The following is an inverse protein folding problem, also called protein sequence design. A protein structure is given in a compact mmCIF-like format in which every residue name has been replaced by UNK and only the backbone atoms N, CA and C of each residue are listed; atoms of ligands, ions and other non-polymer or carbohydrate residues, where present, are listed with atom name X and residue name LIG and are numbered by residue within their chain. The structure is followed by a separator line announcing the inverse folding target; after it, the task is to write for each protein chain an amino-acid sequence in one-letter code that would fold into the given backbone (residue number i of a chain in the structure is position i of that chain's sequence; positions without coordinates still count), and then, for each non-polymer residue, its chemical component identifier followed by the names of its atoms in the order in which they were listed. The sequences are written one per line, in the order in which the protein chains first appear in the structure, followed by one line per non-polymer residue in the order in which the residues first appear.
data_IF_022652714431
#
_entry.id   IF_022652714431
#
_cell.length_a   1.000
_cell.length_b   1.000
_cell.length_c   1.000
_cell.angle_alpha   90.00
_cell.angle_beta   90.00
_cell.angle_gamma   90.00
#
_symmetry.space_group_name_H-M   'P 1'
#
loop_
_entity.id
_entity.type
_entity.pdbx_description
1 polymer ?
#
# COMPACT_ATOMS: atom_id res chain seq x y z
N UNK A 1 -29.66 -1.38 -29.46
CA UNK A 1 -28.99 -2.56 -29.08
C UNK A 1 -27.39 -2.36 -29.54
N UNK A 2 -27.10 -3.44 -29.11
CA UNK A 2 -25.95 -3.29 -28.83
C UNK A 2 -24.93 -3.87 -30.09
N UNK A 3 -24.60 -3.35 -31.36
CA UNK A 3 -23.90 -3.59 -32.27
C UNK A 3 -22.30 -4.40 -32.53
N UNK A 4 -22.28 -4.99 -32.93
CA UNK A 4 -20.68 -6.05 -33.07
C UNK A 4 -19.37 -5.05 -32.83
N UNK A 5 -19.70 -3.47 -33.32
CA UNK A 5 -18.49 -2.77 -33.54
C UNK A 5 -18.86 -1.99 -31.88
N UNK A 6 -19.55 -1.80 -31.31
CA UNK A 6 -20.31 -1.17 -30.03
C UNK A 6 -19.41 -2.34 -29.01
N UNK A 7 -19.60 -3.56 -29.09
CA UNK A 7 -18.91 -4.64 -27.86
C UNK A 7 -17.67 -4.73 -28.11
N UNK A 8 -16.59 -4.21 -29.47
CA UNK A 8 -15.53 -4.15 -29.44
C UNK A 8 -14.80 -3.28 -28.73
N UNK A 9 -15.75 -2.05 -29.23
CA UNK A 9 -15.22 -1.36 -28.67
C UNK A 9 -14.64 -0.98 -26.84
N UNK A 10 -16.14 -1.48 -26.13
CA UNK A 10 -16.44 -2.16 -24.61
C UNK A 10 -15.32 -3.01 -24.56
N UNK A 11 -14.93 -4.05 -24.80
CA UNK A 11 -13.98 -4.76 -24.91
C UNK A 11 -12.64 -4.20 -24.50
N UNK A 12 -11.99 -3.76 -26.04
CA UNK A 12 -11.39 -2.77 -25.78
C UNK A 12 -10.51 -1.63 -25.08
N UNK A 13 -11.95 -0.65 -24.03
CA UNK A 13 -12.03 -0.16 -23.10
C UNK A 13 -11.77 -0.87 -22.09
N UNK A 14 -12.35 -1.53 -21.61
CA UNK A 14 -12.28 -2.56 -20.17
C UNK A 14 -10.99 -3.14 -20.21
N UNK A 15 -10.62 -3.47 -21.09
CA UNK A 15 -9.15 -4.25 -21.25
C UNK A 15 -8.43 -3.08 -20.72
N UNK A 16 -7.87 -2.24 -20.98
CA UNK A 16 -6.91 -1.31 -21.22
C UNK A 16 -7.19 -0.06 -19.75
N UNK A 17 -8.33 -0.32 -19.23
CA UNK A 17 -8.58 -0.14 -17.76
C UNK A 17 -8.54 -0.50 -16.77
N UNK A 18 -8.65 -2.21 -16.94
CA UNK A 18 -8.00 -2.82 -15.85
C UNK A 18 -6.40 -2.73 -15.27
N UNK A 19 -6.06 -3.30 -14.08
CA UNK A 19 -5.04 -2.88 -13.56
C UNK A 19 -4.28 -4.50 -13.85
N UNK A 20 -3.57 -5.07 -15.07
CA UNK A 20 -2.93 -5.96 -14.99
C UNK A 20 -1.96 -6.40 -14.23
N UNK A 21 -1.64 -5.64 -13.16
CA UNK A 21 -1.04 -6.18 -11.73
C UNK A 21 -1.83 -7.12 -10.87
N UNK A 22 -3.21 -6.72 -10.89
CA UNK A 22 -4.46 -7.36 -9.96
C UNK A 22 -5.49 -8.15 -10.73
N UNK A 23 -5.12 -8.50 -11.71
CA UNK A 23 -5.71 -9.65 -12.42
C UNK A 23 -5.25 -10.30 -13.63
N UNK A 24 -5.18 -11.03 -14.16
CA UNK A 24 -4.93 -11.86 -15.09
C UNK A 24 -5.99 -11.90 -16.59
N UNK A 25 -5.52 -11.55 -17.48
CA UNK A 25 -6.52 -11.57 -18.53
C UNK A 25 -6.31 -12.86 -19.46
N UNK A 26 -7.04 -13.42 -19.59
CA UNK A 26 -6.71 -14.83 -19.93
C UNK A 26 -6.90 -14.40 -21.63
N UNK A 27 -7.57 -13.78 -22.27
CA UNK A 27 -7.47 -13.55 -24.14
C UNK A 27 -6.29 -12.08 -23.72
N UNK A 28 -5.15 -12.24 -23.82
CA UNK A 28 -4.10 -11.18 -24.33
C UNK A 28 -4.52 -10.46 -25.91
N UNK A 29 -5.59 -10.40 -26.23
CA UNK A 29 -6.13 -9.90 -27.37
C UNK A 29 -6.34 -8.19 -27.29
N UNK A 30 -5.77 -7.36 -27.54
CA UNK A 30 -5.82 -6.10 -27.57
C UNK A 30 -6.34 -5.61 -29.01
N UNK A 31 -7.78 -6.33 -29.05
CA UNK A 31 -8.41 -5.95 -30.37
C UNK A 31 -8.49 -4.12 -31.03
N UNK A 32 -9.40 -4.40 -32.05
CA UNK A 32 -9.03 -2.71 -32.72
C UNK A 32 -10.11 -2.15 -31.81
N UNK A 33 -9.98 -0.96 -31.68
CA UNK A 33 -10.68 0.17 -30.78
C UNK A 33 -12.30 0.28 -31.32
N UNK A 34 -12.57 -0.32 -32.22
CA UNK A 34 -13.71 -0.22 -33.28
C UNK A 34 -13.83 1.35 -33.41
N UNK A 35 -14.76 1.45 -34.52
CA UNK A 35 -14.91 3.03 -35.06
C UNK A 35 -15.91 3.14 -34.72
N UNK A 36 -16.91 3.92 -33.88
CA UNK A 36 -18.22 4.37 -33.34
C UNK A 36 -18.18 6.13 -33.42
N UNK A 37 -19.53 6.58 -33.33
CA UNK A 37 -20.27 7.99 -33.52
C UNK A 37 -19.11 8.60 -32.40
N UNK A 38 -19.04 9.95 -32.24
CA UNK A 38 -18.58 10.25 -30.98
C UNK A 38 -19.82 10.36 -30.08
N UNK A 39 -21.16 10.56 -30.63
CA UNK A 39 -22.29 10.23 -29.44
C UNK A 39 -22.18 9.37 -28.26
N UNK A 40 -22.12 8.13 -29.51
CA UNK A 40 -22.14 6.56 -28.90
C UNK A 40 -20.95 6.50 -27.86
N UNK A 41 -19.73 7.17 -28.43
CA UNK A 41 -18.83 7.26 -27.77
C UNK A 41 -18.73 7.72 -26.30
N UNK A 42 -19.42 8.58 -25.95
CA UNK A 42 -19.57 9.57 -25.00
C UNK A 42 -20.82 8.42 -24.27
N UNK A 43 -21.69 8.05 -24.80
CA UNK A 43 -22.87 6.89 -24.13
C UNK A 43 -21.91 5.91 -23.04
N UNK A 44 -21.10 5.41 -24.38
CA UNK A 44 -20.52 4.27 -23.66
C UNK A 44 -19.77 4.32 -22.49
N UNK A 45 -18.72 5.81 -22.13
CA UNK A 45 -18.03 6.23 -21.43
C UNK A 45 -18.81 6.21 -20.43
N UNK A 46 -19.49 6.66 -20.44
CA UNK A 46 -20.59 7.37 -19.35
C UNK A 46 -21.44 5.80 -18.36
N UNK A 47 -21.85 4.89 -18.98
CA UNK A 47 -21.64 3.48 -18.73
C UNK A 47 -20.53 3.07 -18.26
N UNK A 48 -19.60 3.03 -18.76
CA UNK A 48 -17.80 2.57 -17.89
C UNK A 48 -17.97 2.95 -17.11
N UNK A 49 -18.30 4.27 -16.70
CA UNK A 49 -18.36 5.14 -14.92
C UNK A 49 -18.83 4.75 -14.34
N UNK A 50 -20.23 4.28 -14.96
CA UNK A 50 -21.11 3.96 -13.96
C UNK A 50 -21.04 2.38 -13.58
N UNK A 51 -20.45 1.65 -14.51
CA UNK A 51 -19.99 0.32 -14.35
C UNK A 51 -18.96 0.12 -13.35
N UNK A 52 -17.88 1.24 -12.99
CA UNK A 52 -16.56 1.23 -12.61
C UNK A 52 -16.97 1.47 -11.17
N UNK A 53 -18.16 2.79 -10.46
CA UNK A 53 -18.61 2.87 -9.53
C UNK A 53 -18.71 1.68 -8.86
N UNK A 54 -20.37 1.06 -9.61
CA UNK A 54 -20.79 0.13 -8.99
C UNK A 54 -19.36 -1.13 -8.41
N UNK A 55 -18.85 -1.76 -9.50
CA UNK A 55 -17.62 -2.79 -9.04
C UNK A 55 -16.73 -2.21 -7.78
N UNK A 56 -16.60 -0.89 -7.71
CA UNK A 56 -15.71 -0.04 -6.34
C UNK A 56 -16.87 -0.18 -5.26
N UNK A 57 -17.99 0.04 -5.47
CA UNK A 57 -19.23 -0.42 -4.16
C UNK A 57 -19.29 -1.44 -3.83
N UNK A 58 -18.80 -2.96 -4.21
CA UNK A 58 -19.08 -4.02 -4.37
C UNK A 58 -18.00 -4.72 -3.73
N UNK A 59 -16.44 -3.60 -3.89
CA UNK A 59 -15.34 -4.01 -3.07
C UNK A 59 -14.36 -4.52 -3.88
N UNK A 60 -14.54 -4.68 -5.58
CA UNK A 60 -13.77 -4.69 -6.44
C UNK A 60 -13.21 -3.45 -7.23
N UNK A 61 -11.84 -3.30 -6.93
CA UNK A 61 -11.16 -1.93 -7.55
C UNK A 61 -10.25 -2.55 -8.37
N UNK A 62 -10.41 -3.03 -9.50
CA UNK A 62 -9.43 -3.64 -10.71
C UNK A 62 -9.18 -3.06 -11.83
N UNK A 63 -10.10 -1.96 -11.82
CA UNK A 63 -10.14 -1.07 -12.75
C UNK A 63 -9.02 0.69 -12.42
N UNK A 64 -7.98 0.93 -13.04
CA UNK A 64 -7.12 1.98 -12.80
C UNK A 64 -7.82 3.38 -13.68
N UNK A 65 -7.91 4.09 -12.47
CA UNK A 65 -7.98 5.57 -12.66
C UNK A 65 -8.28 6.31 -14.03
N UNK A 66 -8.90 6.57 -14.45
CA UNK A 66 -8.85 7.35 -15.68
C UNK A 66 -8.48 8.30 -15.47
N UNK A 67 -6.83 8.72 -16.33
CA UNK A 67 -6.82 10.22 -16.20
C UNK A 67 -6.63 11.14 -17.49
N UNK A 68 -7.72 12.03 -17.25
CA UNK A 68 -7.99 12.73 -18.34
C UNK A 68 -7.86 14.51 -18.32
N UNK A 69 -6.38 13.98 -18.61
CA UNK A 69 -5.61 15.24 -19.03
C UNK A 69 -4.53 15.78 -18.33
N UNK A 70 -3.50 16.35 -18.90
CA UNK A 70 -2.34 16.68 -18.68
C UNK A 70 -2.31 17.61 -17.33
N UNK A 71 -3.27 18.21 -17.04
CA UNK A 71 -3.49 18.93 -15.75
C UNK A 71 -3.95 18.42 -14.24
N UNK A 72 -4.92 17.14 -14.77
CA UNK A 72 -4.69 15.94 -13.93
C UNK A 72 -3.65 15.22 -13.88
N UNK A 73 -3.25 14.60 -14.31
CA UNK A 73 -1.73 13.95 -14.28
C UNK A 73 -1.08 14.79 -13.30
N UNK A 74 -1.04 16.21 -13.36
CA UNK A 74 0.10 16.88 -12.33
C UNK A 74 -0.90 16.94 -10.86
N UNK A 75 -2.26 17.05 -11.22
CA UNK A 75 -3.32 17.42 -9.88
C UNK A 75 -3.32 15.40 -9.44
N UNK A 76 -2.96 14.50 -10.19
CA UNK A 76 -2.86 13.39 -9.78
C UNK A 76 -1.36 13.18 -9.13
N UNK A 77 -0.27 13.84 -9.92
CA UNK A 77 0.93 13.48 -8.88
C UNK A 77 0.40 14.38 -7.26
N UNK A 78 -0.43 15.04 -7.35
CA UNK A 78 -0.58 15.94 -6.19
C UNK A 78 -1.62 14.98 -5.35
N UNK A 79 -3.06 14.47 -6.05
CA UNK A 79 -4.10 14.16 -5.59
C UNK A 79 -3.97 12.59 -5.40
N UNK A 80 -3.15 11.61 -5.92
CA UNK A 80 -2.43 10.51 -5.43
C UNK A 80 -1.51 10.47 -4.03
N UNK A 81 -1.42 11.70 -3.31
CA UNK A 81 -0.82 12.55 -2.23
C UNK A 81 -2.29 12.15 -1.28
N UNK A 82 -3.39 12.45 -1.58
CA UNK A 82 -4.72 12.23 -1.17
C UNK A 82 -5.39 11.62 -1.32
N UNK A 83 -5.75 10.67 -2.30
CA UNK A 83 -6.39 9.73 -2.21
C UNK A 83 -5.96 8.14 -1.61
N UNK A 84 -4.66 7.90 -1.25
CA UNK A 84 -3.79 6.99 -0.41
C UNK A 84 -2.93 8.28 0.38
N UNK A 85 -3.64 8.36 1.57
CA UNK A 85 -3.36 9.06 2.89
C UNK A 85 -2.31 8.39 3.65
N UNK A 86 -1.12 7.92 2.66
CA UNK A 86 -0.05 6.55 3.26
C UNK A 86 1.01 7.98 3.32
N UNK A 87 0.51 8.44 4.71
CA UNK A 87 1.45 9.49 5.46
C UNK A 87 2.69 8.48 5.60
N UNK A 88 4.22 9.18 4.94
CA UNK A 88 4.93 8.19 5.36
C UNK A 88 6.23 9.20 6.65
N UNK A 89 6.56 7.85 7.07
CA UNK A 89 7.20 8.21 8.66
C UNK A 89 8.71 7.64 8.71
N UNK A 90 9.73 8.03 9.78
CA UNK A 90 11.25 7.86 9.41
C UNK A 90 10.97 8.29 10.80
N UNK A 91 11.87 6.91 11.34
CA UNK A 91 12.20 6.95 13.22
C UNK A 91 14.07 6.29 12.67
N UNK A 92 15.09 7.39 13.20
CA UNK A 92 15.88 7.04 13.32
C UNK A 92 16.43 7.62 15.26
N UNK A 93 16.99 6.48 15.51
CA UNK A 93 17.69 6.33 16.79
C UNK A 93 18.81 6.05 17.56
N UNK A 94 19.27 6.72 18.25
CA UNK A 94 20.82 6.12 18.38
C UNK A 94 21.14 5.69 19.35
N UNK A 95 21.56 4.25 19.59
CA UNK A 95 21.84 3.52 20.82
C UNK A 95 22.28 4.34 21.78
N UNK A 96 22.42 4.27 23.07
CA UNK A 96 23.63 4.79 24.22
C UNK A 96 24.95 4.10 24.31
N UNK A 97 24.33 2.83 24.54
CA UNK A 97 25.96 1.78 24.92
C UNK A 97 26.50 1.24 22.91
N UNK A 98 25.83 1.68 22.42
CA UNK A 98 26.35 0.54 21.04
C UNK A 98 27.38 2.15 19.92
N UNK A 99 26.37 3.21 20.26
CA UNK A 99 26.50 4.62 19.38
C UNK A 99 25.93 4.35 17.88
N UNK A 100 25.42 2.96 17.83
CA UNK A 100 24.86 2.75 16.60
C UNK A 100 23.41 3.51 15.85
N UNK A 101 23.29 3.80 14.48
CA UNK A 101 22.02 4.30 14.48
C UNK A 101 21.04 3.48 13.89
N UNK A 102 19.98 3.22 14.23
CA UNK A 102 19.00 2.37 14.14
C UNK A 102 17.87 3.55 13.14
N UNK A 103 17.64 2.82 12.00
CA UNK A 103 16.95 3.27 10.85
C UNK A 103 15.84 2.63 10.43
N UNK A 104 14.61 3.49 11.03
CA UNK A 104 13.17 2.52 10.59
C UNK A 104 12.06 3.22 9.85
N UNK A 105 11.86 2.91 8.91
CA UNK A 105 10.52 3.43 7.97
C UNK A 105 8.98 3.01 8.26
N UNK A 106 8.15 4.02 7.85
CA UNK A 106 6.98 3.21 8.38
C UNK A 106 5.43 3.91 7.35
N UNK A 107 4.56 3.31 6.77
CA UNK A 107 3.69 4.50 6.57
C UNK A 107 2.18 3.85 7.29
N UNK A 108 1.62 4.89 7.48
CA UNK A 108 -0.06 4.81 7.74
C UNK A 108 -0.70 4.76 6.67
N UNK A 109 -1.34 3.39 6.35
CA UNK A 109 -2.61 3.46 5.43
C UNK A 109 -3.75 3.04 6.31
N UNK A 110 -4.88 4.00 6.09
CA UNK A 110 -5.77 4.11 6.81
C UNK A 110 -5.75 4.17 8.26
N UNK A 111 -6.09 3.19 9.50
CA UNK A 111 -6.14 3.04 10.54
C UNK A 111 -5.14 2.25 10.93
N UNK A 112 -4.14 1.13 9.79
CA UNK A 112 -2.86 0.74 10.06
C UNK A 112 -1.14 1.57 9.85
N UNK A 113 -0.41 1.20 10.99
CA UNK A 113 0.88 1.68 10.43
C UNK A 113 1.46 0.04 10.05
N UNK A 114 2.49 0.19 9.55
CA UNK A 114 3.42 -0.31 8.50
C UNK A 114 4.24 -0.20 8.56
N UNK A 115 5.26 -0.91 9.14
CA UNK A 115 6.75 -1.02 9.25
C UNK A 115 7.10 -1.40 8.07
N UNK A 116 7.69 -0.69 6.71
CA UNK A 116 8.21 -1.19 5.83
C UNK A 116 9.22 -2.59 5.81
N UNK A 117 9.62 -3.00 4.64
CA UNK A 117 10.76 -3.97 4.54
C UNK A 117 12.00 -3.35 4.16
N UNK A 118 12.96 -3.43 4.85
CA UNK A 118 14.84 -2.32 4.76
C UNK A 118 14.49 -1.73 6.14
N UNK A 119 13.50 -2.10 6.93
CA UNK A 119 13.68 -1.18 8.06
C UNK A 119 14.80 -2.23 9.47
N UNK A 120 15.63 -1.01 9.96
CA UNK A 120 16.31 -1.58 11.05
C UNK A 120 15.89 -1.80 12.66
N UNK A 121 15.51 -3.32 13.18
CA UNK A 121 15.12 -3.92 13.92
C UNK A 121 16.00 -3.84 15.09
N UNK A 122 16.03 -3.65 16.15
CA UNK A 122 17.02 -3.90 17.11
C UNK A 122 16.97 -4.92 17.78
N UNK A 123 17.90 -5.75 18.24
CA UNK A 123 17.84 -7.17 18.08
C UNK A 123 18.37 -7.03 20.00
N UNK A 124 18.85 -6.10 20.26
CA UNK A 124 19.60 -6.38 21.96
C UNK A 124 18.70 -6.19 23.01
N UNK A 125 17.24 -6.65 22.71
CA UNK A 125 16.09 -6.04 23.76
C UNK A 125 15.42 -7.51 24.38
N UNK A 126 15.82 -8.25 23.56
CA UNK A 126 14.77 -9.54 24.25
C UNK A 126 15.18 -10.35 25.59
N UNK A 127 15.95 -9.56 26.55
CA UNK A 127 16.24 -10.14 27.83
C UNK A 127 15.55 -9.36 28.60
N UNK A 128 14.94 -8.41 28.31
CA UNK A 128 13.86 -7.57 29.43
C UNK A 128 12.67 -8.07 29.69
N UNK A 129 12.56 -8.44 30.80
CA UNK A 129 11.16 -9.08 31.71
C UNK A 129 10.21 -8.28 31.30
N UNK A 130 10.45 -7.36 31.55
CA UNK A 130 9.41 -6.11 30.88
C UNK A 130 9.10 -5.85 29.92
N UNK A 131 9.88 -6.16 29.19
CA UNK A 131 9.13 -6.25 27.33
C UNK A 131 8.71 -7.46 27.18
N UNK A 132 9.18 -8.91 27.39
CA UNK A 132 8.24 -9.85 27.79
C UNK A 132 6.63 -9.80 27.96
N UNK A 133 6.16 -9.20 29.48
CA UNK A 133 5.37 -8.98 29.82
C UNK A 133 4.33 -8.36 29.54
N UNK A 134 4.74 -6.74 29.40
CA UNK A 134 4.11 -5.27 28.65
C UNK A 134 3.72 -5.65 27.51
N UNK A 135 4.70 -6.05 26.38
CA UNK A 135 4.73 -6.35 24.98
C UNK A 135 4.92 -7.78 23.97
N UNK A 136 3.93 -8.59 25.02
CA UNK A 136 4.51 -10.48 24.95
C UNK A 136 4.06 -10.76 23.15
N UNK A 137 2.75 -9.89 23.00
CA UNK A 137 2.20 -9.94 21.54
C UNK A 137 3.30 -9.88 20.49
N UNK A 138 3.79 -8.44 20.71
CA UNK A 138 5.22 -7.98 19.74
C UNK A 138 6.06 -8.79 20.33
N UNK A 139 6.49 -8.91 21.09
CA UNK A 139 8.12 -10.19 21.42
C UNK A 139 7.61 -11.30 20.65
N UNK A 140 6.32 -11.96 20.62
CA UNK A 140 6.18 -13.72 19.61
C UNK A 140 6.34 -12.67 18.88
N UNK A 141 5.46 -11.95 17.63
CA UNK A 141 5.77 -11.85 16.71
C UNK A 141 7.24 -11.54 16.36
N UNK A 142 8.01 -10.67 16.94
CA UNK A 142 9.99 -10.89 16.51
C UNK A 142 10.38 -12.00 16.59
N UNK A 143 9.81 -12.78 17.23
CA UNK A 143 10.55 -14.46 17.91
C UNK A 143 10.13 -15.09 16.55
N UNK A 144 8.95 -15.00 16.21
CA UNK A 144 8.56 -15.77 15.27
C UNK A 144 9.03 -15.24 13.91
N UNK A 145 9.17 -14.13 13.23
CA UNK A 145 9.57 -13.36 12.21
C UNK A 145 11.31 -13.77 12.06
N UNK A 146 12.04 -13.54 13.34
CA UNK A 146 13.35 -14.05 13.42
C UNK A 146 13.56 -15.51 13.28
N UNK A 147 12.81 -16.55 13.81
CA UNK A 147 12.89 -17.75 13.15
C UNK A 147 12.32 -18.51 11.96
N UNK A 148 11.37 -17.60 11.65
CA UNK A 148 11.36 -17.69 9.74
C UNK A 148 11.81 -17.00 8.64
N UNK A 149 13.23 -16.39 9.24
CA UNK A 149 14.38 -16.02 8.34
C UNK A 149 13.53 -14.50 7.62
N UNK A 150 12.49 -13.67 8.70
CA UNK A 150 12.20 -12.35 7.85
C UNK A 150 12.74 -11.57 8.35
N UNK A 151 13.50 -11.51 9.50
CA UNK A 151 14.48 -10.19 10.25
C UNK A 151 15.81 -11.03 10.33
N UNK A 152 16.46 -10.31 9.13
CA UNK A 152 18.00 -11.21 9.14
C UNK A 152 19.18 -10.01 9.14
N UNK A 153 19.75 -10.14 10.52
CA UNK A 153 21.05 -9.56 10.75
C UNK A 153 20.47 -8.14 11.14
N UNK A 154 18.81 -8.25 11.98
CA UNK A 154 18.19 -7.29 12.38
C UNK A 154 17.41 -6.20 11.34
N UNK A 155 17.72 -6.54 9.90
CA UNK A 155 16.74 -6.15 8.91
C UNK A 155 15.64 -6.49 8.55
N UNK A 156 14.54 -5.93 8.52
CA UNK A 156 13.08 -6.70 8.29
C UNK A 156 12.57 -6.73 7.13
N UNK A 157 12.75 -8.18 6.43
CA UNK A 157 12.59 -8.51 4.94
C UNK A 157 11.28 -8.37 4.06
N UNK A 158 10.34 -8.27 4.99
CA UNK A 158 8.81 -8.17 4.91
C UNK A 158 7.68 -6.96 5.40
N UNK A 159 7.15 -6.77 5.13
CA UNK A 159 6.26 -4.94 6.12
C UNK A 159 5.48 -5.77 6.66
N UNK A 160 5.37 -4.95 7.64
CA UNK A 160 4.29 -5.88 8.97
C UNK A 160 3.54 -4.48 9.72
N UNK A 161 2.46 -5.06 9.69
CA UNK A 161 1.10 -4.36 10.00
C UNK A 161 0.94 -3.97 11.82
N UNK A 162 0.56 -3.28 12.11
CA UNK A 162 0.08 -3.21 13.59
C UNK A 162 -0.93 -1.68 13.33
N UNK A 163 -1.65 -2.03 14.69
CA UNK A 163 -2.57 -1.38 14.95
C UNK A 163 -2.36 0.15 15.73
N UNK A 164 -1.26 0.57 15.83
CA UNK A 164 -0.82 1.68 16.37
C UNK A 164 0.51 1.68 16.30
N UNK A 165 0.78 3.65 16.39
CA UNK A 165 2.24 4.18 15.96
C UNK A 165 3.24 3.78 17.27
N UNK A 166 2.58 3.65 18.45
CA UNK A 166 2.82 3.33 19.24
C UNK A 166 3.40 1.65 18.88
N UNK A 167 3.15 0.96 18.81
CA UNK A 167 2.85 -0.68 18.55
C UNK A 167 3.94 -0.77 17.30
N UNK A 168 3.92 -0.62 16.50
CA UNK A 168 4.74 -0.39 15.46
C UNK A 168 6.56 0.25 15.81
N UNK A 169 6.36 1.20 16.84
CA UNK A 169 7.67 1.55 17.42
C UNK A 169 8.25 0.83 18.43
N UNK A 170 7.71 0.27 19.26
CA UNK A 170 8.16 -1.00 19.92
C UNK A 170 8.32 -1.80 19.41
N UNK A 171 7.48 -2.49 18.04
CA UNK A 171 8.39 -3.58 17.67
C UNK A 171 9.94 -3.21 16.81
N UNK A 172 9.91 -1.86 16.36
CA UNK A 172 11.29 -1.65 15.82
C UNK A 172 12.36 -1.66 16.99
N UNK A 173 12.51 -0.77 18.69
CA UNK A 173 12.61 -0.34 19.49
C UNK A 173 13.17 -1.79 20.44
N UNK A 174 12.21 -2.51 20.61
CA UNK A 174 11.72 -4.08 21.59
C UNK A 174 12.13 -3.17 23.06
N UNK A 175 11.14 -2.31 23.03
CA UNK A 175 10.88 -1.44 24.48
C UNK A 175 9.67 -0.15 24.21
N UNK A 176 9.51 -0.06 25.60
CA UNK A 176 8.06 0.80 25.61
C UNK A 176 8.98 2.09 24.51
N UNK A 177 8.13 2.66 24.19
CA UNK A 177 7.98 3.58 23.23
C UNK A 177 7.24 4.80 23.19
N UNK A 178 6.99 5.82 22.74
CA UNK A 178 5.59 6.95 22.21
C UNK A 178 5.65 6.89 20.69
N UNK A 179 4.70 6.04 19.90
CA UNK A 179 5.27 6.21 18.60
C UNK A 179 4.38 7.28 18.11
N UNK A 180 3.98 8.55 18.91
CA UNK A 180 3.73 9.97 18.11
C UNK A 180 4.81 11.04 18.17
N UNK A 181 5.84 10.53 19.26
CA UNK A 181 7.14 11.14 18.92
C UNK A 181 8.73 10.36 18.82
N UNK A 182 8.38 9.23 18.44
CA UNK A 182 9.04 8.70 17.62
C UNK A 182 9.61 8.39 16.15
N UNK A 183 8.15 8.51 15.55
CA UNK A 183 7.91 8.48 14.14
C UNK A 183 7.91 9.85 13.37
N UNK A 184 9.14 10.54 12.91
CA UNK A 184 8.66 11.70 12.27
C UNK A 184 8.27 11.51 10.96
N UNK A 185 7.63 12.51 10.59
CA UNK A 185 6.62 12.76 9.03
C UNK A 185 7.67 13.17 8.65
N UNK A 186 7.91 12.46 6.62
CA UNK A 186 8.58 13.15 5.88
C UNK A 186 7.80 13.90 4.95
#
# INVERSE_FOLDING_TARGET
MLGATELKYLEYCFINRVDNKLISLKNENSGSKGNISLYDQKHWEDFLDNTITIFRSIGFDIFTRKINTKQESLNLLLDNKQTNKNSYFKMVKKDKHTKEILTAYCIKRDDKWVVLAGSQIRLNNSNFNYFKNMFKSIKEKRDDLISKQKIINGILQQDQEFSSSSYASVFVLGRSSNGNIDWERQ
#
